data_IF_140565678149
#
_entry.id   IF_140565678149
#
_cell.length_a   1.000
_cell.length_b   1.000
_cell.length_c   1.000
_cell.angle_alpha   90.00
_cell.angle_beta   90.00
_cell.angle_gamma   90.00
#
_symmetry.space_group_name_H-M   'P 1'
#
loop_
_entity.id
_entity.type
_entity.pdbx_description
1 polymer ?
#
# COMPACT_ATOMS: atom_id res chain seq x y z
N UNK A 1 17.82 7.60 10.12
CA UNK A 1 16.65 7.01 10.27
C UNK A 1 15.19 7.38 11.12
N UNK A 2 14.60 8.55 11.49
CA UNK A 2 14.02 8.67 12.85
C UNK A 2 13.14 7.57 13.83
N UNK A 3 13.56 7.43 15.02
CA UNK A 3 12.64 6.36 15.56
C UNK A 3 11.43 6.51 15.25
N UNK A 4 10.48 7.13 14.53
CA UNK A 4 9.51 7.21 14.85
C UNK A 4 9.02 6.89 13.65
N UNK A 5 9.68 6.45 12.13
CA UNK A 5 9.66 5.97 11.33
C UNK A 5 9.84 4.57 11.59
N UNK A 6 10.61 3.82 12.53
CA UNK A 6 10.92 2.70 12.50
C UNK A 6 9.88 2.18 13.37
N UNK A 7 9.18 3.00 14.61
CA UNK A 7 8.12 2.16 15.27
C UNK A 7 6.95 2.27 14.24
N UNK A 8 6.79 3.51 13.59
CA UNK A 8 5.36 3.37 12.91
C UNK A 8 5.31 1.72 11.91
N UNK A 9 6.88 1.64 11.40
CA UNK A 9 6.76 0.35 10.24
C UNK A 9 6.44 -0.72 10.83
N UNK A 10 7.15 -1.08 12.27
CA UNK A 10 7.05 -2.39 12.60
C UNK A 10 5.21 -2.13 13.56
N UNK A 11 5.09 -1.42 13.17
CA UNK A 11 3.10 -1.12 14.23
C UNK A 11 2.60 -1.34 12.74
N UNK A 12 2.69 -0.94 11.85
CA UNK A 12 2.11 -1.46 10.39
C UNK A 12 2.45 -3.16 9.64
N UNK A 13 3.39 -3.12 9.82
CA UNK A 13 3.80 -4.56 9.60
C UNK A 13 3.51 -5.60 10.55
N UNK A 14 3.19 -5.26 11.70
CA UNK A 14 2.60 -6.32 13.03
C UNK A 14 1.06 -6.16 12.26
N UNK A 15 0.16 -4.85 12.51
CA UNK A 15 -0.84 -5.30 12.11
C UNK A 15 -1.50 -5.41 11.10
N UNK A 16 -0.24 -5.94 9.89
CA UNK A 16 -0.81 -6.78 8.66
C UNK A 16 -0.23 -8.01 8.69
N UNK A 17 0.68 -8.30 9.38
CA UNK A 17 0.91 -10.04 9.80
C UNK A 17 -0.47 -10.72 10.68
N UNK A 18 -0.72 -9.70 11.77
CA UNK A 18 -2.09 -10.48 12.31
C UNK A 18 -3.08 -10.35 11.65
N UNK A 19 -3.62 -9.17 11.12
CA UNK A 19 -4.92 -9.34 9.88
C UNK A 19 -4.46 -10.03 9.03
N UNK A 20 -3.60 -11.02 8.54
CA UNK A 20 -3.17 -11.61 7.74
C UNK A 20 -3.29 -13.40 8.30
N UNK A 21 -2.83 -13.20 9.49
CA UNK A 21 -2.95 -14.41 10.51
C UNK A 21 -4.88 -14.79 10.69
N UNK A 22 -5.32 -13.61 11.07
CA UNK A 22 -6.72 -13.85 11.45
C UNK A 22 -7.62 -14.24 10.54
N UNK A 23 -7.38 -14.32 9.12
CA UNK A 23 -7.97 -14.15 7.73
C UNK A 23 -8.51 -15.70 7.56
N UNK A 24 -7.96 -16.63 7.97
CA UNK A 24 -8.10 -18.02 8.25
C UNK A 24 -9.62 -18.18 8.74
N UNK A 25 -9.47 -18.23 9.82
CA UNK A 25 -10.44 -18.08 10.89
C UNK A 25 -11.94 -17.14 10.19
N UNK A 26 -11.31 -15.70 8.97
CA UNK A 26 -12.94 -15.37 9.05
C UNK A 26 -13.17 -16.01 7.24
N UNK A 27 -12.20 -16.69 7.21
CA UNK A 27 -12.36 -17.56 5.53
C UNK A 27 -13.06 -19.06 6.42
N UNK A 28 -13.48 -19.82 7.34
CA UNK A 28 -13.91 -20.46 8.12
C UNK A 28 -14.79 -20.08 8.82
N UNK A 29 -15.49 -18.68 8.92
CA UNK A 29 -16.67 -18.43 9.86
C UNK A 29 -17.77 -18.18 8.24
N UNK A 30 -17.17 -17.84 7.40
CA UNK A 30 -17.52 -17.57 6.41
C UNK A 30 -18.20 -17.97 5.18
N UNK A 31 -18.47 -19.69 5.11
CA UNK A 31 -19.37 -20.80 4.60
C UNK A 31 -18.93 -21.05 3.12
N UNK A 32 -18.18 -19.97 2.49
CA UNK A 32 -17.69 -19.78 1.58
C UNK A 32 -16.93 -21.07 0.47
N UNK A 33 -17.40 -20.97 -0.48
CA UNK A 33 -16.39 -22.18 -1.62
C UNK A 33 -15.11 -22.44 -1.22
N UNK A 34 -14.07 -22.87 -1.38
CA UNK A 34 -12.63 -22.42 -1.08
C UNK A 34 -11.89 -21.54 -1.98
N UNK A 35 -12.43 -21.65 -3.18
CA UNK A 35 -11.85 -21.14 -4.53
C UNK A 35 -11.86 -19.41 -4.17
N UNK A 36 -12.94 -18.99 -3.82
CA UNK A 36 -13.20 -17.47 -3.35
C UNK A 36 -12.52 -16.52 -2.55
N UNK A 37 -12.63 -16.90 -1.46
CA UNK A 37 -11.88 -16.47 -0.43
C UNK A 37 -10.19 -15.82 -0.57
N UNK A 38 -9.45 -17.41 -0.85
CA UNK A 38 -8.28 -16.82 -1.00
C UNK A 38 -7.62 -15.54 -1.72
N UNK A 39 -8.43 -15.69 -2.84
CA UNK A 39 -8.46 -14.83 -4.09
C UNK A 39 -8.68 -13.12 -3.59
N UNK A 40 -10.05 -13.13 -2.66
CA UNK A 40 -10.24 -11.59 -2.48
C UNK A 40 -9.37 -11.38 -1.19
N UNK A 41 -8.72 -12.28 -0.04
CA UNK A 41 -7.76 -11.94 0.84
C UNK A 41 -6.19 -11.23 0.13
N UNK A 42 -5.93 -12.22 -1.24
CA UNK A 42 -4.74 -12.06 -1.73
C UNK A 42 -5.10 -10.59 -2.57
N UNK A 43 -6.16 -10.12 -2.97
CA UNK A 43 -6.65 -8.90 -3.88
C UNK A 43 -6.50 -7.65 -2.29
N UNK A 44 -6.88 -8.18 -1.10
CA UNK A 44 -7.10 -6.96 -0.37
C UNK A 44 -5.61 -6.47 0.47
N UNK A 45 -5.07 -7.94 0.25
CA UNK A 45 -3.46 -7.77 0.77
C UNK A 45 -2.57 -6.63 0.02
N UNK A 46 -2.74 -7.26 -1.43
CA UNK A 46 -2.03 -6.54 -3.02
C UNK A 46 -2.77 -4.28 -2.60
N UNK A 47 -3.89 -4.87 -2.32
CA UNK A 47 -4.66 -3.24 -2.56
C UNK A 47 -3.94 -2.23 -1.02
N UNK A 48 -3.78 -3.44 -0.25
CA UNK A 48 -3.56 -2.91 1.15
C UNK A 48 -2.27 -2.15 0.90
N UNK A 49 -0.98 -3.17 0.50
CA UNK A 49 0.62 -2.66 0.10
C UNK A 49 0.21 -1.28 -1.33
N UNK A 50 -0.82 -1.47 -2.40
CA UNK A 50 -0.84 -0.31 -2.87
C UNK A 50 -0.96 0.81 -2.44
N UNK A 51 -2.04 0.86 -1.37
CA UNK A 51 -2.47 1.31 -0.15
C UNK A 51 -1.22 2.39 0.26
N UNK A 52 -0.47 1.88 1.21
CA UNK A 52 0.79 1.79 1.83
C UNK A 52 1.58 2.55 0.65
N UNK A 53 1.66 2.29 -0.33
CA UNK A 53 3.12 2.83 -1.19
C UNK A 53 2.65 3.97 -1.88
N UNK A 54 1.28 4.04 -1.90
CA UNK A 54 0.52 5.63 -2.48
C UNK A 54 0.81 6.85 -0.95
N UNK A 55 1.09 6.44 0.11
CA UNK A 55 1.13 7.52 1.10
C UNK A 55 2.70 8.16 0.95
N UNK A 56 2.51 9.62 0.67
CA UNK A 56 3.77 10.48 0.71
C UNK A 56 4.89 10.24 1.87
N UNK A 57 4.48 9.79 2.71
CA UNK A 57 5.53 8.96 3.84
C UNK A 57 6.23 8.23 3.46
N UNK A 58 6.16 7.07 2.63
CA UNK A 58 6.64 6.25 1.61
C UNK A 58 7.49 7.03 0.69
N UNK A 59 7.52 7.84 0.34
CA UNK A 59 8.11 8.82 -0.74
C UNK A 59 9.09 9.95 -0.34
N UNK A 60 8.51 9.59 1.20
CA UNK A 60 9.70 11.67 1.68
C UNK A 60 10.89 10.21 1.91
N UNK A 61 10.83 8.56 2.11
CA UNK A 61 11.75 7.27 3.05
C UNK A 61 12.10 6.75 1.61
N UNK A 62 12.08 7.20 0.32
CA UNK A 62 12.48 6.39 -0.58
C UNK A 62 13.92 7.57 -1.28
N UNK A 63 14.86 6.68 -1.52
CA UNK A 63 16.20 8.07 -2.65
C UNK A 63 15.52 9.09 -3.38
N UNK A 64 15.86 9.90 -3.74
CA UNK A 64 15.19 10.75 -4.91
C UNK A 64 15.03 9.48 -6.36
N UNK A 65 15.97 9.03 -6.95
CA UNK A 65 16.09 8.15 -7.83
C UNK A 65 14.79 7.24 -7.86
N UNK A 66 13.94 6.86 -6.61
CA UNK A 66 12.81 6.17 -6.48
C UNK A 66 11.26 6.22 -6.55
N UNK A 67 11.30 7.91 -6.00
CA UNK A 67 10.58 8.66 -5.58
C UNK A 67 9.06 8.63 -6.77
N UNK A 68 8.47 8.36 -6.17
CA UNK A 68 7.11 8.88 -7.55
C UNK A 68 7.04 9.91 -8.60
N UNK A 69 7.20 10.32 -9.14
CA UNK A 69 6.99 11.36 -10.36
C UNK A 69 5.56 11.91 -10.42
N UNK A 70 5.17 13.13 -10.20
CA UNK A 70 4.18 13.99 -10.21
C UNK A 70 3.48 13.95 -11.31
N UNK A 71 2.23 13.04 -12.49
CA UNK A 71 2.08 13.07 -13.36
C UNK A 71 1.49 14.63 -13.89
N UNK A 72 1.35 15.55 -12.85
CA UNK A 72 0.75 16.61 -12.83
C UNK A 72 1.59 17.88 -14.00
N UNK A 73 2.82 17.68 -12.72
CA UNK A 73 3.86 18.46 -13.25
C UNK A 73 5.08 18.15 -14.25
N UNK A 74 4.23 17.41 -15.31
CA UNK A 74 4.57 17.05 -16.47
C UNK A 74 3.76 17.78 -17.74
N UNK A 75 2.54 17.92 -17.22
CA UNK A 75 1.63 18.08 -18.35
C UNK A 75 1.58 19.56 -18.09
N UNK A 76 2.03 20.12 -17.35
CA UNK A 76 1.91 21.79 -16.70
C UNK A 76 2.84 22.26 -18.03
N UNK A 77 3.93 22.08 -18.25
CA UNK A 77 5.17 22.50 -19.04
C UNK A 77 4.52 22.61 -20.64
N UNK A 78 3.56 21.43 -20.87
CA UNK A 78 3.19 21.61 -22.40
C UNK A 78 1.87 22.40 -22.60
N UNK A 79 0.78 22.73 -21.32
CA UNK A 79 -0.17 23.78 -21.33
C UNK A 79 0.43 25.44 -21.74
N UNK A 80 1.78 25.31 -21.19
CA UNK A 80 2.22 26.58 -21.30
C UNK A 80 2.94 27.28 -22.14
N UNK A 81 3.19 26.45 -23.36
CA UNK A 81 3.94 26.96 -24.58
C UNK A 81 3.14 27.05 -25.49
N UNK A 82 1.39 27.00 -25.19
CA UNK A 82 0.44 27.56 -26.28
C UNK A 82 -0.40 28.44 -25.80
N UNK A 83 0.26 29.30 -24.44
CA UNK A 83 -0.22 30.86 -24.31
C UNK A 83 0.42 31.81 -24.24
#
# INVERSE_FOLDING_TARGET
MSDGARRTIRSTVQWVVSAAAAAPLIVGASGLPEATPGLALGLAVAAGLTRVMALPAVDRLLPSWLRAVDPRADIRPALDRDA
#
